data_IF_261030117591
#
_entry.id   IF_261030117591
#
_cell.length_a   1.000
_cell.length_b   1.000
_cell.length_c   1.000
_cell.angle_alpha   90.00
_cell.angle_beta   90.00
_cell.angle_gamma   90.00
#
_symmetry.space_group_name_H-M   'P 1'
#
loop_
_entity.id
_entity.type
_entity.pdbx_description
1 polymer ?
#
# COMPACT_ATOMS: atom_id res chain seq x y z
N UNK A 1 -7.45 5.07 10.22
CA UNK A 1 -6.14 4.08 8.61
C UNK A 1 -6.57 2.73 8.60
N UNK A 2 -6.50 1.85 7.50
CA UNK A 2 -6.66 0.48 6.82
C UNK A 2 -6.36 -0.70 7.60
N UNK A 3 -5.54 -0.13 9.04
CA UNK A 3 -4.96 -1.12 10.03
C UNK A 3 -3.90 -2.75 8.98
N UNK A 4 -3.43 -1.76 7.69
CA UNK A 4 -2.41 -2.64 7.31
C UNK A 4 -0.77 -2.41 8.86
N UNK A 5 0.07 -3.44 8.18
CA UNK A 5 1.03 -3.50 8.94
C UNK A 5 1.95 -2.73 8.84
N UNK A 6 2.75 -2.38 9.71
CA UNK A 6 4.23 -1.62 9.40
C UNK A 6 5.41 -2.48 9.04
N UNK A 7 5.76 -1.86 7.83
CA UNK A 7 6.90 -2.85 7.63
C UNK A 7 8.36 -2.01 7.61
N UNK A 8 9.08 -2.54 8.06
CA UNK A 8 10.66 -2.35 7.80
C UNK A 8 11.21 -1.63 6.97
N UNK A 9 11.63 -0.58 6.87
CA UNK A 9 12.28 0.28 5.99
C UNK A 9 13.36 -0.93 4.88
N UNK A 10 13.39 -0.81 3.68
CA UNK A 10 14.31 -1.70 2.95
C UNK A 10 13.73 -3.00 3.04
N UNK A 11 12.57 -3.65 3.20
CA UNK A 11 12.05 -4.55 2.69
C UNK A 11 11.48 -4.98 1.69
N UNK A 12 11.94 -6.13 0.88
CA UNK A 12 11.34 -6.25 -0.82
C UNK A 12 10.19 -6.56 -0.54
N UNK A 13 8.87 -6.34 -0.14
CA UNK A 13 7.61 -6.49 0.32
C UNK A 13 6.99 -5.29 0.55
N UNK A 14 5.54 -5.52 -0.01
CA UNK A 14 4.35 -4.71 -0.15
C UNK A 14 3.20 -5.09 1.02
N UNK A 15 2.34 -3.84 1.31
CA UNK A 15 0.87 -4.74 2.22
C UNK A 15 0.44 -3.94 1.11
N UNK A 16 -0.80 -5.03 1.02
CA UNK A 16 -1.95 -4.87 0.29
C UNK A 16 -3.24 -4.41 1.40
N UNK A 17 -3.90 -3.65 1.65
CA UNK A 17 -4.23 -3.76 3.00
C UNK A 17 -6.02 -2.73 2.39
N UNK A 18 -7.38 -4.05 2.54
CA UNK A 18 -8.52 -3.62 2.14
C UNK A 18 -9.05 -2.52 3.11
N UNK A 19 -9.61 -1.81 2.47
CA UNK A 19 -10.93 -0.77 3.32
C UNK A 19 -12.24 -1.59 3.49
N UNK A 20 -12.49 -1.50 4.73
CA UNK A 20 -14.25 -2.15 4.97
C UNK A 20 -14.28 -3.18 4.00
N UNK A 21 -13.71 -4.84 3.49
CA UNK A 21 -13.91 -5.34 2.28
C UNK A 21 -15.21 -6.56 2.89
N UNK A 22 -16.03 -6.30 1.41
CA UNK A 22 -17.13 -7.14 1.72
C UNK A 22 -16.87 -8.58 1.82
N UNK A 23 -16.11 -8.75 0.88
CA UNK A 23 -15.62 -10.20 0.39
C UNK A 23 -13.98 -10.49 -0.13
N UNK A 24 -13.50 -11.10 0.30
CA UNK A 24 -13.74 -12.01 1.63
C UNK A 24 -14.33 -11.63 2.54
N UNK A 25 -15.03 -11.85 3.54
CA UNK A 25 -15.16 -11.25 5.11
C UNK A 25 -14.21 -11.15 5.85
N UNK A 26 -14.01 -10.46 6.79
CA UNK A 26 -12.81 -9.98 7.24
C UNK A 26 -11.41 -10.46 6.61
N UNK A 27 -11.25 -10.02 5.78
CA UNK A 27 -9.77 -9.96 4.73
C UNK A 27 -8.86 -9.17 5.44
N UNK A 28 -7.93 -9.28 5.64
CA UNK A 28 -7.12 -8.16 6.50
C UNK A 28 -5.84 -7.76 5.76
N UNK A 29 -5.85 -8.18 4.40
CA UNK A 29 -4.89 -7.58 3.34
C UNK A 29 -4.20 -9.14 3.62
N UNK A 30 -2.69 -8.52 2.71
CA UNK A 30 -1.73 -9.89 2.25
C UNK A 30 -0.68 -8.89 2.95
N UNK A 31 0.96 -9.35 2.81
CA UNK A 31 2.13 -9.47 2.22
C UNK A 31 2.38 -9.81 0.96
N UNK A 32 2.82 -8.76 0.31
CA UNK A 32 3.12 -9.59 -1.07
C UNK A 32 4.81 -9.29 -0.94
N UNK A 33 5.66 -10.04 -2.36
CA UNK A 33 6.72 -9.39 -2.74
C UNK A 33 6.45 -8.04 -3.35
N UNK A 34 7.43 -7.53 -3.56
CA UNK A 34 7.80 -6.07 -4.06
C UNK A 34 7.60 -5.88 -5.57
N UNK A 35 8.13 -6.73 -6.37
CA UNK A 35 8.14 -6.94 -7.29
C UNK A 35 6.35 -7.90 -7.99
N UNK A 36 5.73 -7.65 -7.26
CA UNK A 36 4.80 -8.03 -7.53
C UNK A 36 4.16 -7.22 -8.62
N UNK A 37 2.83 -7.55 -9.84
CA UNK A 37 2.38 -6.88 -10.58
C UNK A 37 0.93 -7.20 -10.15
N UNK A 38 0.07 -6.13 -9.99
CA UNK A 38 -1.16 -6.36 -9.23
C UNK A 38 -2.10 -5.34 -10.32
N UNK A 39 -3.11 -6.34 -10.59
CA UNK A 39 -4.41 -5.48 -11.66
C UNK A 39 -5.76 -5.56 -10.84
N UNK A 40 -5.92 -4.83 -11.16
CA UNK A 40 -7.19 -4.52 -10.12
C UNK A 40 -8.63 -4.11 -11.85
N UNK A 41 -9.70 -4.78 -11.90
CA UNK A 41 -10.11 -4.75 -13.11
C UNK A 41 -11.96 -4.28 -11.86
N UNK A 42 -12.30 -3.16 -12.50
CA UNK A 42 -13.47 -2.90 -12.22
C UNK A 42 -14.44 -3.99 -12.60
N UNK A 43 -15.36 -4.33 -12.02
CA UNK A 43 -16.99 -4.69 -12.27
C UNK A 43 -17.80 -3.84 -12.39
N UNK A 44 -17.89 -3.63 -13.52
CA UNK A 44 -19.25 -3.04 -14.17
C UNK A 44 -19.16 -1.64 -13.64
N UNK A 45 -18.00 -0.79 -14.14
CA UNK A 45 -17.35 0.32 -14.00
C UNK A 45 -18.64 0.94 -14.45
N UNK A 46 -19.73 1.44 -15.56
CA UNK A 46 -20.97 2.37 -15.58
C UNK A 46 -22.14 2.02 -14.52
N UNK A 47 -21.64 1.27 -13.93
CA UNK A 47 -23.06 0.81 -13.04
C UNK A 47 -22.23 1.20 -11.29
N UNK A 48 -21.23 1.20 -11.20
CA UNK A 48 -20.27 1.17 -9.97
C UNK A 48 -18.81 1.53 -10.39
N UNK A 49 -18.93 3.12 -10.51
CA UNK A 49 -17.61 4.32 -11.29
C UNK A 49 -16.77 4.17 -9.51
N UNK A 50 -15.23 3.66 -10.03
CA UNK A 50 -14.18 3.48 -9.07
C UNK A 50 -13.61 4.46 -9.39
N UNK A 51 -12.87 5.23 -8.01
CA UNK A 51 -11.48 6.14 -8.43
C UNK A 51 -10.43 5.50 -7.99
N UNK A 52 -9.52 5.79 -8.32
CA UNK A 52 -8.07 5.71 -8.22
C UNK A 52 -7.23 6.61 -7.77
N UNK A 53 -6.66 6.77 -6.53
CA UNK A 53 -5.54 7.63 -6.02
C UNK A 53 -4.67 7.24 -5.47
N UNK A 54 -3.69 8.00 -6.11
CA UNK A 54 -1.81 7.78 -5.80
C UNK A 54 -1.52 9.19 -5.12
N UNK A 55 -1.63 9.28 -4.14
CA UNK A 55 -1.16 10.30 -3.09
C UNK A 55 -1.98 11.14 -3.22
N UNK A 56 -1.50 12.76 -3.68
CA UNK A 56 -2.57 14.15 -4.54
C UNK A 56 -3.34 13.64 -5.93
N UNK A 57 -2.72 12.32 -6.79
CA UNK A 57 -3.67 12.33 -8.17
C UNK A 57 -4.58 11.63 -8.29
N UNK A 58 -5.63 11.92 -8.79
CA UNK A 58 -6.94 11.10 -8.30
C UNK A 58 -7.37 11.07 -10.17
N UNK A 59 -7.61 9.71 -10.55
CA UNK A 59 -8.74 8.98 -11.44
C UNK A 59 -9.88 8.76 -11.19
N UNK A 60 -10.67 9.17 -12.08
CA UNK A 60 -12.43 8.99 -11.76
C UNK A 60 -12.31 8.10 -12.85
N UNK A 61 -13.74 6.91 -12.23
CA UNK A 61 -14.17 6.40 -13.74
C UNK A 61 -13.38 5.44 -14.58
N UNK A 62 -12.60 4.50 -13.32
CA UNK A 62 -11.49 3.61 -13.73
C UNK A 62 -12.05 2.10 -14.03
N UNK A 63 -11.66 1.75 -15.18
CA UNK A 63 -11.85 0.43 -15.77
C UNK A 63 -10.80 -0.73 -15.13
N UNK A 64 -9.95 -0.16 -14.96
CA UNK A 64 -8.59 -0.98 -14.92
C UNK A 64 -7.65 -0.38 -14.01
N UNK A 65 -6.55 -1.01 -13.09
CA UNK A 65 -5.64 -0.24 -12.34
C UNK A 65 -5.08 -1.13 -12.22
N UNK A 66 -3.58 -0.67 -12.50
CA UNK A 66 -2.26 -1.76 -12.65
C UNK A 66 -1.01 -1.20 -11.50
N UNK A 67 -0.68 -1.47 -10.69
CA UNK A 67 0.57 -1.28 -9.76
C UNK A 67 1.13 -2.58 -10.07
N UNK A 68 2.44 -1.39 -9.88
CA UNK A 68 4.16 -2.05 -9.80
C UNK A 68 5.09 -1.81 -9.21
N UNK A 69 6.41 -1.64 -8.67
CA UNK A 69 7.49 -1.18 -7.96
C UNK A 69 8.14 -0.37 -9.21
N UNK A 70 8.11 0.74 -9.43
CA UNK A 70 9.29 1.48 -9.96
C UNK A 70 10.72 1.95 -9.50
N UNK A 71 11.58 0.61 -9.57
CA UNK A 71 13.18 0.56 -9.16
C UNK A 71 13.89 2.22 -9.60
N UNK A 72 13.51 2.84 -10.90
CA UNK A 72 14.01 3.80 -11.25
C UNK A 72 13.93 4.86 -10.42
N UNK A 73 13.12 4.77 -9.68
CA UNK A 73 12.64 6.04 -8.90
C UNK A 73 13.30 5.82 -7.46
N UNK A 74 14.07 6.87 -6.91
CA UNK A 74 14.68 6.87 -5.21
C UNK A 74 14.30 8.42 -4.52
N UNK A 75 13.70 7.81 -3.34
CA UNK A 75 13.93 9.26 -2.80
C UNK A 75 15.31 9.62 -1.35
N UNK A 76 15.93 10.10 -1.23
CA UNK A 76 16.93 10.80 -0.11
C UNK A 76 16.00 10.33 1.18
N UNK A 77 15.76 10.23 2.36
CA UNK A 77 15.25 10.51 3.45
C UNK A 77 16.33 10.92 4.22
N UNK A 78 16.03 12.09 5.18
CA UNK A 78 16.82 12.86 5.83
C UNK A 78 16.04 12.35 7.40
N UNK A 79 17.22 12.34 7.96
CA UNK A 79 16.61 11.31 9.31
C UNK A 79 17.56 12.14 10.44
N UNK A 80 17.63 12.27 11.74
CA UNK A 80 18.78 12.33 13.06
C UNK A 80 19.47 11.26 13.66
N UNK A 81 20.26 10.87 13.61
CA UNK A 81 21.24 9.94 13.86
C UNK A 81 21.05 9.76 15.52
N UNK A 82 20.70 10.45 16.03
CA UNK A 82 20.05 10.54 17.80
C UNK A 82 18.78 9.78 17.85
N UNK A 83 18.20 9.86 16.50
CA UNK A 83 16.49 9.01 17.12
C UNK A 83 16.65 8.22 15.34
N UNK A 84 16.91 7.45 15.31
CA UNK A 84 17.36 6.34 13.84
C UNK A 84 15.81 5.91 13.64
N UNK A 85 15.42 6.21 12.51
CA UNK A 85 14.36 5.53 12.06
C UNK A 85 13.86 4.42 12.00
N UNK A 86 14.67 3.55 11.86
CA UNK A 86 14.78 1.90 12.16
C UNK A 86 13.92 1.32 13.14
N UNK A 87 15.07 2.30 14.41
CA UNK A 87 14.67 2.05 15.73
C UNK A 87 12.48 2.49 16.18
N UNK A 88 12.55 3.43 15.54
CA UNK A 88 10.91 4.36 15.75
C UNK A 88 10.59 2.86 14.77
N UNK A 89 10.78 2.57 13.45
CA UNK A 89 9.76 1.53 12.94
C UNK A 89 9.69 -0.17 13.22
N UNK A 90 10.55 -0.28 14.27
CA UNK A 90 10.34 -1.23 14.94
C UNK A 90 9.48 -1.32 16.57
N UNK A 91 9.68 -0.20 17.06
CA UNK A 91 9.09 0.47 18.25
C UNK A 91 7.60 0.14 17.71
N UNK A 92 7.15 1.05 16.30
CA UNK A 92 5.55 0.76 16.12
C UNK A 92 5.48 -0.61 15.90
N UNK A 93 6.33 -1.30 15.67
CA UNK A 93 5.57 -2.93 15.43
C UNK A 93 5.13 -3.74 16.77
N UNK A 94 6.02 -3.04 17.66
CA UNK A 94 5.79 -3.87 19.38
C UNK A 94 4.97 -3.00 20.12
N UNK A 95 4.24 -2.30 19.76
CA UNK A 95 3.11 -1.16 20.67
C UNK A 95 1.97 -1.99 21.10
N UNK A 96 1.95 -2.39 22.21
CA UNK A 96 0.79 -3.17 22.38
C UNK A 96 -0.30 -2.37 23.28
#
# INVERSE_FOLDING_TARGET
SAHGPVLPLGSDILALTPISPFRPRRWKGAIIPADAYIKFMVQDCKKRPVSATADNFEVRDVDCVEVFEDKSVSLQLLFDPEHNLEDRIINEQFII
#
